data_IF_820172041022
#
_entry.id   IF_820172041022
#
_cell.length_a   1.000
_cell.length_b   1.000
_cell.length_c   1.000
_cell.angle_alpha   90.00
_cell.angle_beta   90.00
_cell.angle_gamma   90.00
#
_symmetry.space_group_name_H-M   'P 1'
#
loop_
_entity.id
_entity.type
_entity.pdbx_description
1 polymer ?
#
# COMPACT_ATOMS: atom_id res chain seq x y z
N UNK A 1 -11.35 -12.28 -40.05
CA UNK A 1 -11.75 -12.54 -39.15
C UNK A 1 -10.66 -11.85 -38.10
N UNK A 2 -11.30 -10.79 -37.31
CA UNK A 2 -10.32 -10.25 -36.24
C UNK A 2 -10.66 -10.48 -34.99
N UNK A 3 -9.82 -11.19 -34.20
CA UNK A 3 -10.25 -12.22 -32.84
C UNK A 3 -9.48 -11.01 -31.99
N UNK A 4 -10.36 -10.44 -31.47
CA UNK A 4 -10.39 -9.31 -30.29
C UNK A 4 -10.07 -10.46 -29.40
N UNK A 5 -8.49 -10.41 -29.28
CA UNK A 5 -8.00 -11.11 -27.33
C UNK A 5 -8.88 -9.96 -26.59
N UNK A 6 -9.70 -10.89 -26.07
CA UNK A 6 -10.31 -10.22 -24.82
C UNK A 6 -9.52 -9.64 -22.86
N UNK A 7 -8.35 -10.47 -23.23
CA UNK A 7 -7.22 -9.88 -22.29
C UNK A 7 -7.14 -8.08 -22.54
N UNK A 8 -7.08 -7.63 -23.60
CA UNK A 8 -6.42 -5.91 -24.39
C UNK A 8 -7.30 -5.04 -22.89
N UNK A 9 -8.67 -5.73 -23.06
CA UNK A 9 -10.63 -4.77 -22.45
C UNK A 9 -10.37 -4.62 -21.21
N UNK A 10 -10.12 -5.66 -20.16
CA UNK A 10 -10.56 -5.98 -18.42
C UNK A 10 -9.45 -5.06 -18.02
N UNK A 11 -8.06 -4.77 -18.61
CA UNK A 11 -6.87 -4.06 -18.20
C UNK A 11 -7.05 -2.29 -18.11
N UNK A 12 -7.79 -2.23 -19.48
CA UNK A 12 -8.11 -0.92 -19.66
C UNK A 12 -9.54 -0.48 -18.47
N UNK A 13 -10.42 -1.32 -18.31
CA UNK A 13 -11.56 -1.05 -17.58
C UNK A 13 -11.39 -0.15 -15.86
N UNK A 14 -10.27 -1.51 -15.53
CA UNK A 14 -9.64 -1.24 -14.22
C UNK A 14 -8.56 -0.04 -13.93
N UNK A 15 -8.52 0.68 -14.83
CA UNK A 15 -7.66 1.70 -15.10
C UNK A 15 -8.00 3.12 -14.20
N UNK A 16 -9.47 3.23 -14.33
CA UNK A 16 -9.44 4.66 -13.32
C UNK A 16 -10.04 4.01 -12.18
N UNK A 17 -10.14 3.06 -11.54
CA UNK A 17 -10.10 2.65 -10.19
C UNK A 17 -8.95 2.72 -9.24
N UNK A 18 -7.96 1.94 -10.09
CA UNK A 18 -6.65 2.58 -9.59
C UNK A 18 -5.72 3.34 -9.83
N UNK A 19 -6.37 4.34 -10.59
CA UNK A 19 -5.91 6.18 -9.86
C UNK A 19 -6.43 6.44 -9.03
N UNK A 20 -7.93 6.21 -8.98
CA UNK A 20 -8.54 6.85 -7.49
C UNK A 20 -7.77 5.97 -6.29
N UNK A 21 -7.53 4.31 -6.47
CA UNK A 21 -6.81 4.13 -5.41
C UNK A 21 -5.63 4.61 -4.79
N UNK A 22 -4.75 4.82 -6.07
CA UNK A 22 -3.57 6.00 -6.16
C UNK A 22 -3.93 7.28 -5.14
N UNK A 23 -4.82 7.84 -6.17
CA UNK A 23 -4.76 9.29 -5.08
C UNK A 23 -5.44 9.64 -3.57
N UNK A 24 -6.31 8.13 -3.43
CA UNK A 24 -6.80 7.96 -1.99
C UNK A 24 -5.49 7.79 -1.00
N UNK A 25 -4.33 6.59 -1.68
CA UNK A 25 -3.26 6.51 -0.76
C UNK A 25 -2.53 8.04 -0.75
N UNK A 26 -2.25 8.76 -2.07
CA UNK A 26 -1.73 9.42 -1.42
C UNK A 26 -2.10 10.03 -1.03
N UNK A 27 -3.51 11.30 -0.44
CA UNK A 27 -4.50 11.80 0.37
C UNK A 27 -4.25 11.49 1.59
N UNK A 28 -4.39 10.18 2.14
CA UNK A 28 -3.91 9.40 3.03
C UNK A 28 -2.73 9.30 3.75
N UNK A 29 -1.35 9.11 2.84
CA UNK A 29 -0.03 8.91 3.16
C UNK A 29 0.64 10.80 3.52
N UNK A 30 -0.08 11.76 3.36
CA UNK A 30 -0.31 12.85 3.41
C UNK A 30 -0.75 13.57 4.42
N UNK A 31 -1.96 12.55 4.81
CA UNK A 31 -2.60 12.91 5.88
C UNK A 31 -1.98 12.32 7.41
N UNK A 32 -1.80 11.02 7.51
CA UNK A 32 -0.77 10.09 8.13
C UNK A 32 0.56 11.12 8.54
N UNK A 33 1.20 11.76 7.72
CA UNK A 33 2.10 12.52 7.54
C UNK A 33 1.76 13.90 8.31
N UNK A 34 1.19 14.78 8.22
CA UNK A 34 0.59 15.75 9.03
C UNK A 34 0.01 15.50 10.31
N UNK A 35 -0.48 14.49 10.54
CA UNK A 35 -0.96 13.90 12.04
C UNK A 35 -0.08 13.71 12.68
N UNK A 36 0.51 12.83 12.49
CA UNK A 36 1.32 11.19 12.82
C UNK A 36 2.55 11.49 12.86
N UNK A 37 3.17 12.56 11.91
CA UNK A 37 4.68 12.99 11.72
C UNK A 37 5.53 12.06 10.68
N UNK A 38 6.15 12.91 10.72
CA UNK A 38 7.04 12.20 9.17
C UNK A 38 7.39 10.67 9.88
N UNK A 39 8.05 10.87 10.56
CA UNK A 39 8.86 8.99 11.08
C UNK A 39 8.02 8.06 11.05
N UNK A 40 6.51 8.49 11.29
CA UNK A 40 5.37 7.20 11.41
C UNK A 40 5.22 6.91 9.95
N UNK A 41 5.12 7.98 8.96
CA UNK A 41 4.85 7.92 7.49
C UNK A 41 6.17 6.94 6.80
N UNK A 42 7.40 7.32 7.40
CA UNK A 42 8.07 6.62 6.90
C UNK A 42 8.68 4.88 7.30
N UNK A 43 8.23 4.98 8.32
CA UNK A 43 7.89 3.30 8.86
C UNK A 43 6.47 2.77 7.89
N UNK A 44 5.84 3.28 7.95
CA UNK A 44 4.42 2.70 7.31
C UNK A 44 5.05 2.20 5.41
N UNK A 45 5.42 3.44 5.23
CA UNK A 45 6.32 3.46 3.88
C UNK A 45 6.93 2.31 3.38
N UNK A 46 8.00 2.02 4.44
CA UNK A 46 9.07 1.30 4.76
C UNK A 46 8.19 0.35 4.87
N UNK A 47 7.55 -0.59 5.67
CA UNK A 47 6.83 -1.54 5.34
C UNK A 47 6.09 -1.82 4.13
N UNK A 48 5.48 -1.06 3.53
CA UNK A 48 4.62 -0.80 1.96
C UNK A 48 5.67 -1.45 1.27
N UNK A 49 7.06 -0.92 1.04
CA UNK A 49 7.61 -1.32 0.06
C UNK A 49 8.04 -2.52 -0.15
N UNK A 50 8.82 -2.81 1.24
CA UNK A 50 9.42 -3.92 1.64
C UNK A 50 8.60 -4.99 1.10
N UNK A 51 7.33 -4.94 1.58
CA UNK A 51 6.26 -5.85 1.25
C UNK A 51 6.10 -6.17 -0.26
N UNK A 52 5.73 -4.93 -1.24
CA UNK A 52 5.38 -5.22 -2.40
C UNK A 52 6.48 -5.60 -2.81
N UNK A 53 7.58 -5.37 -2.69
CA UNK A 53 9.18 -6.07 -3.18
C UNK A 53 9.20 -7.83 -3.38
N UNK A 54 8.86 -8.03 -1.66
CA UNK A 54 8.94 -9.15 -1.30
C UNK A 54 7.91 -10.03 -2.11
N UNK A 55 6.80 -9.45 -2.41
CA UNK A 55 5.61 -10.01 -2.80
C UNK A 55 5.38 -10.21 -4.57
N UNK A 56 6.19 -9.49 -5.11
CA UNK A 56 6.07 -8.88 -6.37
C UNK A 56 7.91 -9.51 -7.13
N UNK A 57 8.45 -9.48 -6.55
CA UNK A 57 10.24 -9.48 -6.93
C UNK A 57 10.85 -10.27 -6.10
N UNK A 58 10.11 -11.30 -4.95
CA UNK A 58 10.72 -12.72 -4.29
C UNK A 58 11.94 -12.06 -3.61
N UNK A 59 12.35 -11.18 -3.42
CA UNK A 59 13.12 -10.50 -2.93
C UNK A 59 13.11 -10.97 -1.79
N UNK A 60 14.10 -12.10 -0.99
CA UNK A 60 14.45 -12.41 0.42
C UNK A 60 15.04 -11.16 1.70
N UNK A 61 15.99 -10.44 0.86
CA UNK A 61 16.63 -9.38 1.57
C UNK A 61 15.67 -8.37 2.02
N UNK A 62 14.56 -7.81 1.32
CA UNK A 62 13.27 -7.18 1.39
C UNK A 62 12.34 -7.99 2.53
N UNK A 63 12.68 -8.93 2.54
CA UNK A 63 11.76 -10.00 3.70
C UNK A 63 12.54 -9.78 4.62
N UNK A 64 13.77 -9.88 4.45
CA UNK A 64 14.64 -10.10 6.21
C UNK A 64 14.33 -8.77 6.62
N UNK A 65 14.61 -7.71 5.92
CA UNK A 65 14.42 -6.10 5.92
C UNK A 65 12.89 -5.94 6.69
N UNK A 66 11.54 -6.29 6.63
CA UNK A 66 10.70 -6.51 6.86
C UNK A 66 10.41 -6.89 8.40
N UNK A 67 10.65 -8.50 8.48
CA UNK A 67 11.03 -8.87 9.73
C UNK A 67 11.64 -7.96 10.90
N UNK A 68 12.59 -7.86 10.29
CA UNK A 68 13.75 -7.09 11.50
C UNK A 68 12.79 -5.67 11.74
N UNK A 69 11.80 -4.92 10.84
CA UNK A 69 11.44 -3.67 11.38
C UNK A 69 10.14 -3.49 12.41
N UNK A 70 9.37 -5.01 11.73
CA UNK A 70 8.37 -5.37 12.62
C UNK A 70 8.58 -6.31 14.36
N UNK A 71 9.63 -6.52 13.86
CA UNK A 71 10.78 -7.13 15.17
C UNK A 71 10.83 -5.90 16.24
N UNK A 72 11.83 -4.84 15.70
CA UNK A 72 12.11 -4.04 16.48
C UNK A 72 10.97 -2.86 16.66
N UNK A 73 9.83 -2.69 15.74
CA UNK A 73 8.87 -1.86 16.56
C UNK A 73 7.74 -1.76 17.56
N UNK A 74 8.52 -0.12 18.22
CA UNK A 74 7.92 -0.04 19.57
C UNK A 74 5.79 -0.55 19.79
N UNK A 75 5.82 -0.74 20.31
CA UNK A 75 3.93 -0.66 20.55
C UNK A 75 2.87 0.15 20.47
N UNK A 76 3.28 1.22 20.94
CA UNK A 76 2.69 2.35 20.18
C UNK A 76 2.86 2.69 18.80
N UNK A 77 3.84 2.59 18.11
CA UNK A 77 4.20 2.77 16.71
C UNK A 77 3.50 1.43 15.78
N UNK A 78 3.51 0.64 16.74
CA UNK A 78 2.84 -0.68 15.60
C UNK A 78 1.43 -0.44 15.77
N UNK A 79 0.35 0.04 16.71
CA UNK A 79 -0.76 0.57 16.90
C UNK A 79 -0.80 0.94 15.71
N UNK A 80 -0.09 2.70 15.67
CA UNK A 80 -0.26 3.49 14.67
C UNK A 80 -0.53 3.10 13.49
N UNK A 81 0.61 2.14 13.19
CA UNK A 81 1.18 1.29 11.40
C UNK A 81 -0.23 0.96 11.18
N UNK A 82 -0.45 0.12 12.31
CA UNK A 82 -2.32 -1.19 11.68
C UNK A 82 -2.97 -0.02 11.65
N UNK A 83 -3.58 0.74 12.38
CA UNK A 83 -4.71 1.86 12.30
C UNK A 83 -4.01 2.86 11.00
N UNK A 84 -3.66 2.90 10.05
CA UNK A 84 -3.26 3.45 9.05
C UNK A 84 -3.08 2.49 7.63
N UNK A 85 -2.56 1.22 8.18
CA UNK A 85 -3.14 -0.34 7.35
C UNK A 85 -4.70 0.03 7.00
N UNK A 86 -5.39 0.01 8.28
CA UNK A 86 -6.65 -0.09 8.57
C UNK A 86 -7.52 1.19 7.85
N UNK A 87 -7.06 2.42 7.64
CA UNK A 87 -7.59 3.19 6.72
C UNK A 87 -7.31 2.94 5.22
N UNK A 88 -5.71 2.74 4.88
CA UNK A 88 -6.23 2.15 3.51
C UNK A 88 -7.32 1.41 3.00
N UNK A 89 -7.35 0.12 3.80
CA UNK A 89 -8.36 -0.89 3.58
C UNK A 89 -9.58 -0.22 3.14
N UNK A 90 -10.13 0.58 4.07
CA UNK A 90 -11.46 1.37 3.98
C UNK A 90 -11.55 2.08 2.76
N UNK A 91 -10.20 3.15 2.23
CA UNK A 91 -10.31 3.98 1.19
C UNK A 91 -10.70 2.91 -0.01
N UNK A 92 -9.76 1.70 0.29
CA UNK A 92 -9.95 0.95 -1.12
C UNK A 92 -11.11 0.54 -1.51
N UNK A 93 -11.74 -0.08 -0.45
CA UNK A 93 -13.56 -0.50 -0.09
C UNK A 93 -14.06 0.30 -0.75
N UNK A 94 -14.29 1.88 -0.70
CA UNK A 94 -14.92 3.03 -0.85
C UNK A 94 -14.75 3.22 -2.05
N UNK A 95 -13.56 2.72 -2.78
CA UNK A 95 -13.28 3.18 -4.41
C UNK A 95 -13.87 2.27 -4.94
N UNK A 96 -13.91 0.61 -5.09
CA UNK A 96 -14.25 -0.57 -4.92
C UNK A 96 -15.72 -0.47 -5.99
N UNK A 97 -16.58 0.39 -4.53
CA UNK A 97 -18.43 0.25 -4.45
C UNK A 97 -18.88 1.34 -4.91
#
# INVERSE_FOLDING_TARGET
MNSLDPSTTETDKDLPLREDIRLLGRILGDTVSQQEGSKLFDVVESIRQNSVRFDRDFDEDARTELERILAELPRDTMLAVIRSFTYFLHLANIAED
#
